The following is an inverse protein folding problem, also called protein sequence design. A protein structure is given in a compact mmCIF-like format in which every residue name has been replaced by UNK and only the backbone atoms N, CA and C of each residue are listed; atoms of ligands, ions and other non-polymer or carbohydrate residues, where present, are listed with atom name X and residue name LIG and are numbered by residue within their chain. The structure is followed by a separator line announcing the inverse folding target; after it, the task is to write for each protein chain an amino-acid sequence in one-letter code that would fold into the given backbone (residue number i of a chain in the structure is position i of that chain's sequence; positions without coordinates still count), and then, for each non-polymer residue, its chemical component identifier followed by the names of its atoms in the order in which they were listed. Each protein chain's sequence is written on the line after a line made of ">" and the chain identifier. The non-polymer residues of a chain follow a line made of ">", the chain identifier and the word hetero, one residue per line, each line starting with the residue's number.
data_IF_371538225484
#
_entry.id   IF_371538225484
#
_cell.length_a   1.000
_cell.length_b   1.000
_cell.length_c   1.000
_cell.angle_alpha   90.00
_cell.angle_beta   90.00
_cell.angle_gamma   90.00
#
_symmetry.space_group_name_H-M   'P 1'
#
loop_
_entity.id
_entity.type
_entity.pdbx_description
1 polymer ?
#
# COMPACT_ATOMS: atom_id res chain seq x y z
N UNK A 1 -10.57 -2.17 -25.23
CA UNK A 1 -9.05 -2.31 -24.37
C UNK A 1 -9.28 -0.67 -23.76
N UNK A 2 -8.67 -0.85 -22.43
CA UNK A 2 -8.12 0.90 -21.80
C UNK A 2 -7.17 0.75 -22.18
N UNK A 3 -6.68 2.35 -22.85
CA UNK A 3 -5.53 2.39 -23.00
C UNK A 3 -4.68 1.85 -22.07
N UNK A 4 -3.44 1.25 -21.25
CA UNK A 4 -2.73 1.47 -20.48
C UNK A 4 -1.98 2.95 -20.40
N UNK A 5 -2.06 3.64 -20.03
CA UNK A 5 -1.12 5.25 -20.10
C UNK A 5 0.12 4.63 -19.83
N UNK A 6 0.86 5.37 -20.28
CA UNK A 6 2.23 5.57 -19.90
C UNK A 6 2.54 6.17 -18.44
N UNK A 7 3.30 5.12 -17.91
CA UNK A 7 3.80 5.96 -16.06
C UNK A 7 4.30 7.12 -16.53
N UNK A 8 3.98 8.23 -15.59
CA UNK A 8 3.55 9.32 -15.04
C UNK A 8 4.77 9.76 -14.56
N UNK A 9 5.16 8.53 -13.62
CA UNK A 9 6.69 9.07 -12.79
C UNK A 9 8.24 8.37 -13.31
N UNK A 10 7.64 7.51 -14.07
CA UNK A 10 8.62 6.52 -14.50
C UNK A 10 9.91 7.51 -15.25
N UNK A 11 11.25 7.28 -14.68
CA UNK A 11 12.31 8.46 -15.61
C UNK A 11 12.39 9.68 -14.94
N UNK A 12 11.20 10.25 -13.93
CA UNK A 12 11.48 11.95 -13.85
C UNK A 12 11.83 12.01 -12.46
N UNK A 13 12.04 13.62 -12.08
CA UNK A 13 12.46 14.02 -11.32
C UNK A 13 10.79 14.55 -10.40
N UNK A 14 10.70 13.81 -9.50
CA UNK A 14 9.35 14.58 -8.92
C UNK A 14 9.72 15.27 -7.34
N UNK A 15 8.42 15.89 -7.34
CA UNK A 15 8.37 17.19 -6.69
C UNK A 15 7.09 16.44 -5.62
N UNK A 16 7.32 15.63 -4.35
CA UNK A 16 5.83 15.62 -3.83
C UNK A 16 5.12 16.40 -3.15
N UNK A 17 4.43 17.14 -3.50
CA UNK A 17 3.41 18.08 -2.66
C UNK A 17 2.02 17.52 -3.01
N UNK A 18 2.04 16.04 -2.94
CA UNK A 18 0.38 15.98 -3.67
C UNK A 18 -0.05 15.38 -2.68
N UNK A 19 -1.54 15.74 -1.57
CA UNK A 19 -2.06 14.71 -1.04
C UNK A 19 -2.57 13.71 -1.13
N UNK A 20 -2.50 12.50 -0.24
CA UNK A 20 -2.89 10.97 -1.04
C UNK A 20 -3.87 10.93 -1.28
N UNK A 21 -4.91 11.84 -0.73
CA UNK A 21 -6.51 12.05 -1.92
C UNK A 21 -6.31 11.99 -3.18
N UNK A 22 -4.89 12.42 -3.51
CA UNK A 22 -5.50 13.08 -4.65
C UNK A 22 -4.43 12.74 -5.99
N UNK A 23 -3.41 11.58 -4.97
CA UNK A 23 -2.69 11.20 -5.88
C UNK A 23 -2.99 9.79 -6.70
N UNK A 24 -2.67 10.25 -7.87
CA UNK A 24 -2.65 9.09 -8.96
C UNK A 24 -1.86 7.84 -9.24
N UNK A 25 -2.33 6.62 -8.45
CA UNK A 25 -1.69 5.52 -8.81
C UNK A 25 -0.95 5.08 -10.01
N UNK A 26 -0.15 5.00 -10.66
CA UNK A 26 0.26 4.58 -11.69
C UNK A 26 0.18 2.53 -11.63
N UNK A 27 -0.11 2.53 -12.65
CA UNK A 27 -0.19 0.59 -13.24
C UNK A 27 0.39 0.46 -14.32
N UNK A 28 1.22 -0.61 -14.68
CA UNK A 28 1.49 -1.25 -15.82
C UNK A 28 1.13 -2.43 -16.33
N UNK A 29 1.09 -2.72 -17.36
CA UNK A 29 0.49 -3.85 -17.69
C UNK A 29 1.06 -5.56 -16.98
N UNK A 30 0.10 -6.26 -16.79
CA UNK A 30 0.92 -7.21 -16.57
C UNK A 30 0.99 -8.36 -17.83
N UNK A 31 2.61 -8.61 -17.44
CA UNK A 31 3.19 -9.46 -18.71
C UNK A 31 2.73 -11.06 -18.57
N UNK A 32 2.34 -11.41 -17.70
CA UNK A 32 2.05 -12.76 -17.23
C UNK A 32 0.09 -13.07 -17.23
N UNK A 33 -0.62 -12.48 -17.63
CA UNK A 33 -2.03 -12.38 -16.77
C UNK A 33 -2.53 -13.63 -17.17
N UNK A 34 -2.35 -14.67 -17.89
CA UNK A 34 -2.27 -15.77 -17.79
C UNK A 34 -2.22 -16.65 -16.71
N UNK A 35 -0.83 -15.89 -16.09
CA UNK A 35 -0.42 -16.82 -14.90
C UNK A 35 -1.19 -16.33 -13.66
N UNK A 36 -0.92 -17.37 -12.15
CA UNK A 36 -2.04 -16.69 -10.30
C UNK A 36 -0.46 -16.68 -10.04
N UNK A 37 0.07 -15.60 -9.56
CA UNK A 37 1.10 -15.45 -8.79
C UNK A 37 1.33 -13.85 -7.93
N UNK A 38 1.38 -13.85 -6.69
CA UNK A 38 1.34 -12.90 -5.58
C UNK A 38 2.69 -12.32 -5.79
N UNK A 39 1.90 -10.59 -5.61
CA UNK A 39 3.17 -9.74 -5.17
C UNK A 39 3.11 -9.22 -3.88
N UNK A 40 4.00 -8.95 -3.06
CA UNK A 40 4.49 -8.71 -1.65
C UNK A 40 4.89 -7.08 -1.91
N UNK A 41 4.82 -6.06 -1.61
CA UNK A 41 5.43 -5.33 -1.23
C UNK A 41 5.53 -4.51 0.26
N UNK A 42 7.20 -4.52 0.69
CA UNK A 42 7.11 -4.06 1.95
C UNK A 42 7.50 -2.64 2.73
N UNK A 43 6.93 -2.00 3.25
CA UNK A 43 7.52 -0.27 3.13
C UNK A 43 7.72 -0.08 4.81
N UNK A 44 8.81 -0.31 5.72
CA UNK A 44 8.84 -0.38 6.70
C UNK A 44 9.42 0.71 7.36
N UNK A 45 9.09 1.64 6.80
CA UNK A 45 9.58 3.41 7.06
C UNK A 45 8.50 4.07 7.00
N UNK A 46 6.73 3.40 6.51
CA UNK A 46 5.90 4.42 6.76
C UNK A 46 5.39 5.38 7.43
N UNK A 47 5.09 6.56 7.23
CA UNK A 47 5.11 7.17 8.14
C UNK A 47 3.63 8.82 7.88
N UNK A 48 2.89 8.93 8.71
CA UNK A 48 1.98 9.98 8.49
C UNK A 48 1.96 10.77 9.37
N UNK A 49 0.91 11.33 9.88
CA UNK A 49 1.00 13.06 10.96
C UNK A 49 -0.21 12.51 11.62
N UNK A 50 -0.40 12.63 13.37
CA UNK A 50 -1.27 12.41 14.10
C UNK A 50 -2.65 13.83 13.93
N UNK A 51 -3.84 13.55 13.47
CA UNK A 51 -4.79 14.64 12.99
C UNK A 51 -4.92 15.23 14.39
N UNK A 52 -4.76 14.92 15.66
CA UNK A 52 -4.82 15.89 16.67
C UNK A 52 -3.46 16.11 17.55
N UNK A 53 -2.54 15.94 17.34
CA UNK A 53 -1.27 15.96 18.10
C UNK A 53 -0.24 16.74 16.99
N UNK A 54 -0.59 16.66 15.85
CA UNK A 54 0.44 17.08 14.96
C UNK A 54 1.73 16.44 14.83
N UNK A 55 1.86 15.23 15.87
CA UNK A 55 3.14 14.56 15.55
C UNK A 55 3.48 13.55 14.88
N UNK A 56 4.44 13.16 14.12
CA UNK A 56 4.69 11.92 13.38
C UNK A 56 3.96 10.26 13.90
N UNK A 57 3.46 9.60 12.93
CA UNK A 57 3.14 8.23 13.28
C UNK A 57 3.76 7.75 12.45
N UNK A 58 4.79 6.38 13.07
CA UNK A 58 5.76 5.13 12.22
C UNK A 58 4.60 4.29 12.03
N UNK A 59 5.23 3.14 11.41
CA UNK A 59 4.68 1.87 10.46
C UNK A 59 5.29 1.58 9.78
N UNK A 60 4.92 0.14 9.71
CA UNK A 60 5.33 -0.92 8.67
C UNK A 60 3.88 -1.26 7.55
N UNK A 61 4.42 -1.10 6.58
CA UNK A 61 3.37 -1.57 5.85
C UNK A 61 3.42 -3.05 5.16
N UNK A 62 2.98 -4.14 4.96
CA UNK A 62 2.99 -5.15 3.78
C UNK A 62 1.39 -5.46 2.75
N UNK A 63 1.75 -5.01 2.36
CA UNK A 63 1.10 -5.41 0.99
C UNK A 63 1.07 -6.65 0.04
N UNK A 64 -0.05 -6.94 0.25
CA UNK A 64 -0.23 -8.58 -0.46
C UNK A 64 -1.46 -8.32 -1.93
N UNK A 65 -0.75 -8.86 -3.11
CA UNK A 65 -2.10 -8.96 -3.82
C UNK A 65 -1.34 -10.09 -5.30
N UNK A 66 -3.30 -10.35 -5.49
CA UNK A 66 -2.36 -10.53 -6.64
C UNK A 66 -3.14 -10.16 -7.37
N UNK A 67 -2.02 -10.17 -8.48
CA UNK A 67 -2.66 -9.08 -10.03
C UNK A 67 -3.78 -9.78 -11.26
N UNK A 68 -4.20 -8.93 -11.86
CA UNK A 68 -5.27 -9.21 -12.85
C UNK A 68 -4.46 -9.02 -14.30
N UNK A 69 -4.67 -8.04 -14.83
CA UNK A 69 -4.34 -7.27 -15.98
C UNK A 69 -3.74 -5.76 -15.80
N UNK A 70 -3.47 -5.46 -14.13
CA UNK A 70 -2.02 -4.27 -14.44
C UNK A 70 -1.75 -4.92 -12.92
N UNK A 71 -0.21 -4.60 -13.44
CA UNK A 71 0.43 -4.36 -11.82
C UNK A 71 1.01 -2.57 -11.28
N UNK A 72 0.81 -2.97 -10.13
CA UNK A 72 1.05 -1.56 -9.43
C UNK A 72 2.74 -1.51 -9.45
N UNK A 73 2.81 -0.04 -10.56
CA UNK A 73 4.24 0.33 -10.93
C UNK A 73 4.86 0.91 -9.32
N UNK A 74 5.77 0.44 -9.04
CA UNK A 74 7.19 0.59 -7.67
C UNK A 74 6.95 1.99 -7.28
N UNK A 75 7.76 2.95 -8.22
CA UNK A 75 8.22 4.48 -8.08
C UNK A 75 6.64 4.98 -8.19
N UNK A 76 5.74 4.57 -8.66
CA UNK A 76 4.35 5.62 -7.99
C UNK A 76 4.09 4.95 -6.76
N UNK A 77 4.47 3.50 -6.65
CA UNK A 77 3.92 3.36 -5.00
C UNK A 77 4.49 3.96 -3.87
N UNK A 78 5.59 3.69 -4.21
CA UNK A 78 6.98 4.51 -3.04
C UNK A 78 6.23 6.20 -3.38
N UNK A 79 6.08 6.94 -3.80
CA UNK A 79 6.00 8.18 -4.50
C UNK A 79 4.55 8.37 -3.88
N UNK A 80 3.48 7.50 -3.76
CA UNK A 80 2.07 7.67 -3.07
C UNK A 80 2.43 7.14 -1.14
N UNK A 81 3.14 6.39 -1.00
CA UNK A 81 3.47 6.00 0.12
C UNK A 81 3.95 7.32 0.70
N UNK A 82 4.84 7.42 0.09
CA UNK A 82 5.64 9.03 1.11
C UNK A 82 4.72 10.23 1.01
N UNK A 83 3.41 10.29 0.07
CA UNK A 83 2.38 11.35 0.28
C UNK A 83 2.01 11.31 1.80
N UNK A 84 1.71 10.57 2.74
CA UNK A 84 1.26 10.45 3.73
C UNK A 84 2.30 11.30 4.69
N UNK A 85 3.11 11.43 4.74
CA UNK A 85 4.72 12.11 5.87
C UNK A 85 4.01 13.50 5.69
N UNK A 86 3.01 14.01 5.33
CA UNK A 86 2.34 15.37 5.93
C UNK A 86 0.90 15.55 5.72
N UNK A 87 0.48 13.80 5.75
CA UNK A 87 -1.43 13.79 5.53
C UNK A 87 -1.46 13.36 7.27
N UNK A 88 -2.80 14.11 7.61
CA UNK A 88 -2.76 13.99 9.08
C UNK A 88 -4.12 13.17 8.98
N UNK A 89 -4.20 11.70 9.34
CA UNK A 89 -5.05 10.70 9.47
C UNK A 89 -5.13 9.71 10.36
N UNK A 90 -5.88 9.09 10.48
CA UNK A 90 -5.79 8.00 11.90
C UNK A 90 -5.44 7.04 11.03
N UNK A 91 -4.54 5.88 11.71
CA UNK A 91 -4.12 4.88 11.33
C UNK A 91 -5.15 3.78 10.18
N UNK A 92 -6.13 3.62 11.06
CA UNK A 92 -6.60 2.98 10.13
C UNK A 92 -7.21 3.82 8.43
N UNK A 93 -7.55 4.78 8.50
CA UNK A 93 -8.02 5.54 7.35
C UNK A 93 -6.73 5.34 6.81
N UNK A 94 -5.22 6.07 7.24
CA UNK A 94 -4.11 5.18 6.48
C UNK A 94 -4.23 4.40 5.70
N UNK A 95 -4.20 2.91 6.21
CA UNK A 95 -4.07 1.72 5.85
C UNK A 95 -5.41 1.48 4.75
N UNK A 96 -6.93 2.09 5.32
CA UNK A 96 -7.59 1.52 4.34
C UNK A 96 -7.28 2.50 3.23
N UNK A 97 -7.05 3.73 3.19
CA UNK A 97 -6.65 4.57 2.23
C UNK A 97 -5.99 3.76 0.83
N UNK A 98 -4.79 3.17 1.74
CA UNK A 98 -3.59 2.75 1.11
C UNK A 98 -4.18 1.40 0.06
N UNK A 99 -5.07 0.68 0.66
CA UNK A 99 -5.96 -0.76 -0.08
C UNK A 99 -6.66 -0.27 -1.07
N UNK A 100 -7.68 0.95 -0.89
CA UNK A 100 -8.44 1.31 -1.69
C UNK A 100 -8.06 2.00 -2.85
N UNK A 101 -6.71 2.53 -2.53
CA UNK A 101 -5.96 2.90 -3.73
C UNK A 101 -5.44 2.08 -4.56
N UNK A 102 -4.93 1.07 -4.46
CA UNK A 102 -4.45 0.23 -5.11
C UNK A 102 -5.77 -0.88 -5.80
N UNK A 103 -7.00 -1.10 -5.14
CA UNK A 103 -7.77 -1.49 -5.32
C UNK A 103 -8.73 -0.80 -7.24
N UNK A 104 -8.81 0.82 -6.76
CA UNK A 104 -8.74 1.52 -7.44
C UNK A 104 -8.05 1.39 -8.90
N UNK A 105 -6.66 1.48 -8.58
CA UNK A 105 -6.03 1.68 -9.68
C UNK A 105 -5.87 0.14 -10.51
N UNK A 106 -4.82 -0.69 -9.85
CA UNK A 106 -4.69 -1.96 -9.91
C UNK A 106 -5.87 -3.03 -10.66
N UNK A 107 -7.30 -2.74 -10.15
CA UNK A 107 -8.04 -3.94 -9.47
C UNK A 107 -7.71 -5.15 -9.25
N UNK A 108 -6.78 -5.62 -8.64
CA UNK A 108 -6.15 -7.06 -8.40
C UNK A 108 -7.43 -8.02 -8.00
N UNK A 109 -6.87 -9.45 -8.07
CA UNK A 109 -8.18 -10.56 -7.85
C UNK A 109 -7.82 -10.87 -6.35
N UNK A 110 -7.22 -10.49 -5.82
CA UNK A 110 -7.41 -10.38 -3.97
C UNK A 110 -5.84 -9.32 -3.19
N UNK A 111 -6.30 -8.67 -1.84
CA UNK A 111 -5.11 -7.96 -2.20
C UNK A 111 -5.35 -8.42 -0.26
N UNK A 112 -4.77 -8.24 0.41
CA UNK A 112 -4.11 -8.12 2.13
C UNK A 112 -3.28 -6.92 1.90
N UNK A 113 -3.89 -5.85 2.59
CA UNK A 113 -3.15 -4.43 3.23
C UNK A 113 -2.64 -4.86 5.15
N UNK A 114 -2.01 -4.77 5.72
CA UNK A 114 -1.43 -4.95 6.78
C UNK A 114 -0.30 -3.88 6.63
N UNK A 115 -0.76 -3.22 8.27
CA UNK A 115 0.01 -1.46 8.71
C UNK A 115 0.03 -2.37 10.33
N UNK A 116 1.68 -2.07 10.47
CA UNK A 116 2.19 -2.30 11.86
C UNK A 116 2.52 -1.40 12.39
N UNK A 117 2.04 -0.65 13.51
CA UNK A 117 1.90 0.84 13.73
C UNK A 117 2.90 0.91 15.33
N UNK A 118 4.13 1.99 15.56
CA UNK A 118 4.72 1.60 16.53
C UNK A 118 3.60 2.30 17.36
N UNK A 119 4.09 1.84 18.79
CA UNK A 119 3.05 2.04 20.22
C UNK A 119 2.72 3.44 20.29
N UNK A 120 1.30 4.09 20.75
CA UNK A 120 0.72 5.18 21.50
C UNK A 120 0.99 4.94 22.90
N UNK A 121 1.34 5.70 23.53
CA UNK A 121 0.88 5.47 25.46
C UNK A 121 1.11 3.57 25.81
N UNK A 122 2.25 2.96 24.65
CA UNK A 122 2.56 1.93 24.70
C UNK A 122 1.49 0.97 24.18
N UNK A 123 0.90 1.14 23.27
CA UNK A 123 -0.02 0.73 22.84
C UNK A 123 -0.26 0.11 21.41
N UNK A 124 0.40 -0.73 20.99
CA UNK A 124 0.34 -1.08 19.62
C UNK A 124 -0.60 -1.08 18.67
N UNK A 125 -0.83 -0.82 17.46
CA UNK A 125 -1.60 -0.92 16.63
C UNK A 125 -1.50 -1.48 15.53
N UNK A 126 -1.94 -2.85 15.48
CA UNK A 126 -2.23 -3.86 13.80
C UNK A 126 -3.48 -3.89 13.30
N UNK A 127 -3.09 -3.25 12.15
CA UNK A 127 -4.73 -3.05 11.11
C UNK A 127 -4.24 -3.96 9.96
N UNK A 128 -5.27 -4.68 9.63
CA UNK A 128 -5.51 -6.12 8.47
C UNK A 128 -6.20 -5.55 7.81
N UNK A 129 -6.80 -5.16 6.23
CA UNK A 129 -7.57 -5.50 5.25
C UNK A 129 -7.26 -6.23 4.43
N UNK A 130 -8.48 -6.73 3.87
CA UNK A 130 -8.34 -7.83 2.80
C UNK A 130 -9.71 -7.96 1.93
N UNK A 131 -9.49 -7.80 0.69
CA UNK A 131 -10.65 -7.92 -0.64
C UNK A 131 -10.19 -8.94 -1.34
N UNK A 132 -11.50 -9.46 -2.02
CA UNK A 132 -11.40 -10.41 -2.76
C UNK A 132 -11.54 -11.61 -2.43
N UNK A 133 -11.44 -12.62 -3.23
CA UNK A 133 -11.30 -14.23 -2.77
C UNK A 133 -9.76 -14.78 -2.78
N UNK A 134 -9.28 -15.26 -1.85
CA UNK A 134 -8.04 -15.35 -2.16
C UNK A 134 -7.71 -16.85 -3.27
N UNK A 135 -6.94 -16.67 -4.04
CA UNK A 135 -6.90 -17.98 -4.82
C UNK A 135 -6.25 -19.44 -4.49
N UNK A 136 -6.50 -20.63 -4.73
CA UNK A 136 -6.22 -21.59 -4.07
C UNK A 136 -4.78 -22.04 -4.26
N UNK A 137 -4.71 -21.76 -5.45
CA UNK A 137 -3.54 -22.25 -6.35
C UNK A 137 -2.29 -20.81 -6.34
N UNK A 138 -2.18 -20.11 -5.20
CA UNK A 138 -1.14 -19.49 -4.93
C UNK A 138 -0.67 -19.22 -3.45
N UNK A 139 0.54 -19.24 -3.46
CA UNK A 139 1.42 -18.97 -2.07
C UNK A 139 1.22 -17.43 -1.81
N UNK A 140 0.49 -17.00 -0.72
CA UNK A 140 0.32 -16.20 -0.24
C UNK A 140 1.52 -16.20 1.29
N UNK A 141 2.63 -15.48 1.49
CA UNK A 141 3.41 -15.41 2.35
C UNK A 141 3.10 -15.19 3.36
N UNK A 142 2.91 -15.51 4.47
CA UNK A 142 2.43 -15.25 6.34
C UNK A 142 2.84 -13.92 6.48
N UNK A 143 2.36 -13.64 7.75
CA UNK A 143 2.97 -11.79 8.06
C UNK A 143 4.26 -11.89 8.79
N UNK A 144 4.17 -13.01 9.30
CA UNK A 144 5.37 -13.45 10.00
C UNK A 144 5.31 -12.29 11.15
N UNK A 145 4.95 -11.08 11.28
CA UNK A 145 5.39 -9.91 12.41
C UNK A 145 5.31 -10.80 13.70
N UNK A 146 6.20 -10.85 14.03
CA UNK A 146 5.56 -11.28 15.98
C UNK A 146 5.13 -9.86 16.38
N UNK A 147 4.09 -10.68 17.32
CA UNK A 147 3.46 -9.93 18.92
C UNK A 147 4.96 -8.70 19.18
N UNK A 148 4.16 -7.58 18.92
CA UNK A 148 5.33 -6.40 19.51
C UNK A 148 6.21 -6.93 20.47
N UNK A 149 7.26 -6.67 20.11
CA UNK A 149 8.94 -6.93 21.04
C UNK A 149 9.67 -5.72 20.83
N UNK A 150 8.95 -4.40 21.08
CA UNK A 150 10.03 -3.11 20.61
C UNK A 150 10.43 -2.61 19.40
N UNK A 151 9.31 -3.01 18.42
CA UNK A 151 9.20 -2.36 17.26
C UNK A 151 9.38 -1.00 17.27
#
# INVERSE_FOLDING_TARGET
>A
MKNIKKPKYLGSKTNIDISPNNFELDCISNPHKDQIYSIRFSAPEFTSICPVTSQPDFGQFIIDYVPNRTIVESKSLKLFLFSFRHYGGFHEDCTIKVAKKIIKYASPRWIRVASFWNPRGGIPLDIIFQKGKKPINVHIQELNIPIYNGR
#
